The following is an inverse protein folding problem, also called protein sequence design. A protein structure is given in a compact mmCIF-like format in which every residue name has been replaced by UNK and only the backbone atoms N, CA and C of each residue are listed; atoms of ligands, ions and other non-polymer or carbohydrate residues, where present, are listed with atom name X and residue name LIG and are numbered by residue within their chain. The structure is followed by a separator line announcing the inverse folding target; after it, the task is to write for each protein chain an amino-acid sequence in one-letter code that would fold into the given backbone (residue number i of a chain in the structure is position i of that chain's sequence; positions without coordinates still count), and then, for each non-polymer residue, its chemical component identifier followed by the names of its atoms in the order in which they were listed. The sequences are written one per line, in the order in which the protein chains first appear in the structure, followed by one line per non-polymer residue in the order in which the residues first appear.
data_IF_311717217226
#
_entry.id   IF_311717217226
#
_cell.length_a   1.000
_cell.length_b   1.000
_cell.length_c   1.000
_cell.angle_alpha   90.00
_cell.angle_beta   90.00
_cell.angle_gamma   90.00
#
_symmetry.space_group_name_H-M   'P 1'
#
loop_
_entity.id
_entity.type
_entity.pdbx_description
1 polymer ?
#
# COMPACT_ATOMS: atom_id res chain seq x y z
N UNK A 1 -1.57 11.64 -0.35
CA UNK A 1 -0.75 11.30 -0.28
C UNK A 1 -0.03 10.42 0.32
N UNK A 2 -0.10 10.80 1.63
CA UNK A 2 0.61 10.19 2.94
C UNK A 2 0.45 8.74 3.00
N UNK A 3 -0.35 8.51 2.66
CA UNK A 3 -1.13 7.09 3.61
C UNK A 3 -0.55 6.20 2.34
N UNK A 4 -0.15 6.08 1.19
CA UNK A 4 0.39 5.58 0.08
C UNK A 4 1.44 5.64 -0.06
N UNK A 5 2.07 6.47 0.29
CA UNK A 5 3.79 6.88 0.32
C UNK A 5 4.43 5.91 1.88
N UNK A 6 3.05 5.73 3.10
CA UNK A 6 3.53 5.15 4.17
C UNK A 6 3.45 3.38 3.51
N UNK A 7 1.97 3.00 3.13
CA UNK A 7 2.20 1.85 2.59
C UNK A 7 3.01 0.96 1.72
N UNK A 8 3.91 1.74 0.22
CA UNK A 8 4.57 1.29 -0.34
C UNK A 8 6.01 1.12 0.49
N UNK A 9 6.80 1.55 1.49
CA UNK A 9 6.99 1.07 2.51
C UNK A 9 7.65 0.38 3.07
N UNK A 10 5.79 -0.43 3.42
CA UNK A 10 5.44 -1.63 4.10
C UNK A 10 5.11 -2.67 3.58
N UNK A 11 5.83 -2.85 1.89
CA UNK A 11 4.48 -3.77 1.00
C UNK A 11 5.61 -4.67 0.92
N UNK A 12 7.01 -4.53 0.98
CA UNK A 12 7.93 -5.72 0.63
C UNK A 12 7.31 -7.53 1.13
N UNK A 13 6.77 -7.51 2.72
CA UNK A 13 6.49 -8.43 2.69
C UNK A 13 5.08 -9.30 2.52
N UNK A 14 4.58 -8.21 1.61
CA UNK A 14 2.94 -8.88 1.05
C UNK A 14 3.01 -8.85 -0.38
N UNK A 15 4.61 -8.50 -1.34
CA UNK A 15 4.51 -8.94 -2.45
C UNK A 15 5.75 -10.09 -2.79
N UNK A 16 6.27 -10.75 -1.68
CA UNK A 16 7.79 -11.59 -1.93
C UNK A 16 8.68 -11.11 -2.75
N UNK A 17 8.83 -10.23 -3.33
CA UNK A 17 9.62 -9.56 -4.02
C UNK A 17 10.70 -8.30 -3.33
N UNK A 18 11.86 -8.99 -3.63
CA UNK A 18 12.88 -7.85 -3.26
C UNK A 18 13.43 -7.19 -4.53
N UNK A 19 13.27 -5.59 -3.86
CA UNK A 19 13.76 -4.80 -4.78
C UNK A 19 13.24 -3.43 -4.46
N UNK A 20 13.13 -2.11 -4.99
CA UNK A 20 12.76 -1.09 -4.75
C UNK A 20 11.17 -0.67 -5.30
N UNK A 21 10.46 -0.40 -4.39
CA UNK A 21 9.14 -0.10 -4.88
C UNK A 21 8.86 1.59 -4.97
N UNK A 22 7.79 1.63 -6.19
CA UNK A 22 7.95 2.95 -6.80
C UNK A 22 6.43 3.03 -6.79
N UNK A 23 5.28 4.01 -6.08
CA UNK A 23 3.79 4.49 -6.61
C UNK A 23 3.69 5.08 -7.85
N UNK A 24 3.41 3.88 -8.62
CA UNK A 24 2.69 4.84 -10.06
C UNK A 24 1.46 5.10 -10.00
N UNK A 25 0.68 4.84 -9.04
CA UNK A 25 -0.66 5.63 -9.26
C UNK A 25 -2.07 5.56 -8.20
N UNK A 26 -2.81 5.69 -7.63
CA UNK A 26 -3.77 5.64 -6.89
C UNK A 26 -5.06 5.33 -7.74
N UNK A 27 -5.92 4.57 -7.19
CA UNK A 27 -7.59 4.36 -7.87
C UNK A 27 -8.51 3.80 -6.24
N UNK A 28 -9.66 3.74 -6.90
CA UNK A 28 -10.75 3.49 -5.51
C UNK A 28 -10.31 3.82 -4.57
N UNK A 29 -10.12 5.10 -3.97
CA UNK A 29 -9.83 5.43 -3.13
C UNK A 29 -11.21 5.79 -1.99
N UNK A 30 -11.74 5.28 -1.09
CA UNK A 30 -12.60 5.62 0.27
C UNK A 30 -12.34 5.62 1.30
N UNK A 31 -12.78 6.65 2.39
CA UNK A 31 -12.86 7.08 3.86
C UNK A 31 -13.58 6.49 4.25
N UNK A 32 -13.61 5.34 5.59
CA UNK A 32 -14.95 5.85 6.66
C UNK A 32 -13.81 5.99 8.11
N UNK A 33 -15.12 6.88 8.86
CA UNK A 33 -15.01 7.18 10.17
C UNK A 33 -15.20 5.81 10.87
N UNK A 34 -14.37 5.10 11.63
CA UNK A 34 -14.93 3.75 12.76
C UNK A 34 -13.62 3.47 13.73
N UNK A 35 -14.16 4.21 14.48
CA UNK A 35 -12.88 3.91 15.86
C UNK A 35 -11.66 4.36 15.41
N UNK A 36 -11.29 5.64 14.68
CA UNK A 36 -10.16 5.49 13.78
C UNK A 36 -10.59 6.77 12.36
N UNK A 37 -9.53 6.58 11.63
CA UNK A 37 -10.20 6.88 10.35
C UNK A 37 -9.81 5.89 9.19
N UNK A 38 -10.26 4.61 8.21
CA UNK A 38 -10.04 3.49 7.68
C UNK A 38 -9.69 4.05 6.21
N UNK A 39 -9.05 3.92 5.95
CA UNK A 39 -8.65 4.57 4.30
C UNK A 39 -8.30 2.95 3.31
N UNK A 40 -9.40 3.03 2.39
CA UNK A 40 -8.79 1.89 1.56
C UNK A 40 -8.88 2.34 0.09
N UNK A 41 -7.70 2.04 -0.05
CA UNK A 41 -7.41 2.34 -2.14
C UNK A 41 -6.74 1.22 -2.55
N UNK A 42 -6.85 1.32 -3.76
CA UNK A 42 -6.14 0.36 -4.95
C UNK A 42 -5.10 0.91 -5.68
N UNK A 43 -3.71 0.78 -4.46
CA UNK A 43 -2.14 1.39 -5.28
C UNK A 43 -1.89 0.56 -6.52
N UNK A 44 -1.23 1.26 -7.76
CA UNK A 44 -0.59 0.60 -9.04
C UNK A 44 0.86 1.36 -8.67
N UNK A 45 1.57 -0.13 -8.62
CA UNK A 45 3.07 0.06 -7.92
C UNK A 45 3.75 -0.61 -8.68
N UNK A 46 5.18 -0.01 -8.48
CA UNK A 46 5.50 -0.63 -10.13
C UNK A 46 7.54 -1.27 -8.87
N UNK A 47 8.23 -2.30 -9.04
CA UNK A 47 9.83 -2.72 -8.25
C UNK A 47 10.18 -2.91 -9.35
N UNK A 48 11.77 -2.38 -9.01
CA UNK A 48 12.92 -2.80 -9.91
C UNK A 48 13.54 -3.43 -9.41
N UNK A 49 14.00 -4.42 -9.73
CA UNK A 49 14.47 -5.80 -9.23
C UNK A 49 16.08 -5.49 -9.59
N UNK A 50 16.64 -6.41 -8.65
CA UNK A 50 18.68 -6.15 -8.93
C UNK A 50 18.78 -6.31 -10.60
N UNK A 51 18.26 -7.22 -11.32
CA UNK A 51 18.19 -8.01 -11.83
C UNK A 51 18.43 -6.74 -13.34
N UNK A 52 17.08 -5.49 -13.26
CA UNK A 52 16.88 -4.63 -13.61
C UNK A 52 15.27 -4.85 -14.35
N UNK A 53 14.57 -6.05 -14.05
CA UNK A 53 13.61 -6.25 -14.35
C UNK A 53 12.44 -5.57 -13.54
N UNK A 54 11.28 -5.02 -14.29
CA UNK A 54 10.31 -4.13 -13.58
C UNK A 54 9.22 -4.65 -13.34
N UNK A 55 8.40 -5.13 -12.23
CA UNK A 55 7.47 -5.56 -11.78
C UNK A 55 6.23 -5.01 -12.11
N UNK A 56 5.10 -4.91 -12.20
CA UNK A 56 4.17 -3.66 -11.85
C UNK A 56 2.99 -4.50 -11.25
N UNK A 57 2.23 -4.24 -10.22
CA UNK A 57 1.72 -5.03 -9.07
C UNK A 57 0.11 -3.57 -8.60
N UNK A 58 -0.88 -4.58 -8.74
CA UNK A 58 -1.81 -3.96 -8.62
C UNK A 58 -2.26 -4.27 -6.86
N UNK A 59 -2.32 -2.97 -5.76
CA UNK A 59 -2.43 -3.58 -4.56
C UNK A 59 -3.62 -3.33 -3.53
N UNK A 60 -4.26 -4.00 -3.37
CA UNK A 60 -5.74 -3.41 -2.92
C UNK A 60 -5.16 -3.52 -1.00
N UNK A 61 -4.99 -1.92 -0.59
CA UNK A 61 -4.78 -1.51 0.74
C UNK A 61 -5.72 -0.72 1.76
N UNK A 62 -5.69 -1.85 3.16
CA UNK A 62 -6.43 -0.86 4.09
C UNK A 62 -5.98 -0.46 5.49
N UNK A 63 -5.85 0.63 5.80
CA UNK A 63 -5.57 1.26 6.91
C UNK A 63 -6.01 1.99 7.96
N UNK A 64 -5.90 1.16 8.84
CA UNK A 64 -6.63 2.06 10.21
C UNK A 64 -5.58 3.15 10.75
N UNK A 65 -5.79 4.95 10.92
CA UNK A 65 -4.92 5.91 11.19
C UNK A 65 -5.73 6.54 12.49
N UNK A 66 -5.45 5.76 13.58
CA UNK A 66 -5.84 6.48 14.93
C UNK A 66 -4.90 7.88 15.45
N UNK A 67 -5.08 9.19 14.83
CA UNK A 67 -4.34 10.04 15.28
C UNK A 67 -3.79 10.21 16.76
N UNK A 68 -4.89 9.93 17.50
CA UNK A 68 -4.83 10.48 18.70
C UNK A 68 -3.59 9.47 19.42
N UNK A 69 -3.05 8.31 19.12
CA UNK A 69 -2.43 7.32 19.64
C UNK A 69 -1.45 7.13 18.93
N UNK A 70 -1.17 8.21 17.51
CA UNK A 70 0.00 8.28 16.80
C UNK A 70 0.49 6.74 16.04
N UNK A 71 -0.73 6.41 16.01
CA UNK A 71 -0.34 5.08 14.92
C UNK A 71 -1.07 4.79 13.76
N UNK A 72 -0.75 3.89 12.69
CA UNK A 72 -1.02 3.74 11.56
C UNK A 72 -0.63 1.89 11.39
N UNK A 73 -2.27 1.10 10.61
CA UNK A 73 -1.70 -0.12 10.72
C UNK A 73 -2.74 -0.36 9.62
N UNK A 74 -1.91 -1.80 9.03
CA UNK A 74 -3.16 -2.54 7.69
C UNK A 74 -4.18 -2.84 8.67
N UNK A 75 -5.45 -2.48 8.53
CA UNK A 75 -6.25 -3.06 9.39
C UNK A 75 -6.72 -4.66 8.61
N UNK A 76 -6.28 -4.56 7.26
CA UNK A 76 -6.24 -6.05 6.94
C UNK A 76 -5.04 -6.02 5.54
N UNK A 77 -4.61 -7.30 5.58
CA UNK A 77 -3.32 -7.42 4.86
C UNK A 77 -3.62 -7.22 3.45
N UNK A 78 -2.53 -6.56 3.07
CA UNK A 78 -1.89 -6.08 1.81
C UNK A 78 -2.55 -6.80 0.56
N UNK A 79 -3.75 -7.31 -0.37
CA UNK A 79 -3.60 -7.75 -1.73
C UNK A 79 -3.24 -7.38 -2.63
N UNK A 80 -1.52 -8.11 -2.96
CA UNK A 80 -1.72 -7.55 -4.19
C UNK A 80 -0.98 -8.69 -5.51
N UNK A 81 -1.44 -8.39 -6.59
CA UNK A 81 -1.40 -9.01 -7.94
C UNK A 81 -0.62 -8.41 -8.89
N UNK A 82 -0.04 -9.35 -9.64
CA UNK A 82 0.51 -8.75 -10.69
C UNK A 82 -0.47 -8.38 -12.20
N UNK A 83 -0.06 -7.24 -12.26
CA UNK A 83 -0.59 -6.65 -13.64
C UNK A 83 -0.14 -6.86 -15.00
#
# INVERSE_FOLDING_TARGET
MLMADWSVKQLSPYTGINGTYFLNGISNISKQTFYGALYQFTMHIKIAVLDGTQIVMKCDVSILDRKWEVSKEFNENPICTKV
#
